data_IF_070849060293
#
_entry.id   IF_070849060293
#
_cell.length_a   1.000
_cell.length_b   1.000
_cell.length_c   1.000
_cell.angle_alpha   90.00
_cell.angle_beta   90.00
_cell.angle_gamma   90.00
#
_symmetry.space_group_name_H-M   'P 1'
#
loop_
_entity.id
_entity.type
_entity.pdbx_description
1 polymer ?
#
# COMPACT_ATOMS: atom_id res chain seq x y z
N UNK A 1 -34.04 16.68 19.74
CA UNK A 1 -32.75 15.65 19.10
C UNK A 1 -32.04 15.41 19.87
N UNK A 2 -32.18 14.04 21.03
CA UNK A 2 -31.07 13.60 22.07
C UNK A 2 -29.83 13.27 21.48
N UNK A 3 -28.67 14.94 21.70
CA UNK A 3 -27.26 14.32 21.66
C UNK A 3 -27.00 13.39 22.95
N UNK A 4 -26.97 12.10 22.78
CA UNK A 4 -25.69 11.22 23.45
C UNK A 4 -24.79 11.42 23.11
N UNK A 5 -23.91 12.34 24.46
CA UNK A 5 -22.67 12.94 24.61
C UNK A 5 -22.35 11.47 25.06
N UNK A 6 -20.91 11.14 24.43
CA UNK A 6 -20.19 9.91 24.74
C UNK A 6 -19.86 9.66 25.99
N UNK A 7 -19.58 9.02 26.61
CA UNK A 7 -19.01 8.27 28.16
C UNK A 7 -17.69 8.93 27.80
N UNK A 8 -17.33 9.45 29.15
CA UNK A 8 -16.18 9.68 29.23
C UNK A 8 -15.00 8.62 28.90
N UNK A 9 -15.00 7.25 29.28
CA UNK A 9 -14.79 6.06 29.79
C UNK A 9 -14.41 5.41 28.39
N UNK A 10 -15.50 5.77 27.42
CA UNK A 10 -15.40 5.24 25.39
C UNK A 10 -14.52 6.53 25.13
N UNK A 11 -14.01 7.74 25.01
CA UNK A 11 -13.75 8.81 25.01
C UNK A 11 -11.98 8.14 25.26
N UNK A 12 -11.98 7.86 26.30
CA UNK A 12 -10.60 7.02 26.70
C UNK A 12 -9.83 6.03 25.94
N UNK A 13 -10.89 5.09 25.90
CA UNK A 13 -10.60 3.92 25.08
C UNK A 13 -10.26 3.97 23.43
N UNK A 14 -11.38 5.29 22.96
CA UNK A 14 -10.96 5.56 21.21
C UNK A 14 -9.91 6.53 21.56
N UNK A 15 -8.82 7.28 22.24
CA UNK A 15 -7.96 7.65 22.59
C UNK A 15 -6.97 6.62 22.28
N UNK A 16 -6.88 5.71 23.05
CA UNK A 16 -5.68 4.95 23.09
C UNK A 16 -5.94 3.76 21.31
N UNK A 17 -7.08 3.58 21.23
CA UNK A 17 -7.13 3.24 19.79
C UNK A 17 -6.68 3.53 18.55
N UNK A 18 -6.92 4.68 18.74
CA UNK A 18 -6.24 6.13 18.15
C UNK A 18 -4.48 6.41 17.89
N UNK A 19 -4.12 6.17 19.20
CA UNK A 19 -2.55 6.20 19.80
C UNK A 19 -2.00 5.10 18.95
N UNK A 20 -2.68 3.91 19.02
CA UNK A 20 -1.49 2.89 18.32
C UNK A 20 -2.02 2.46 16.93
N UNK A 21 -2.91 2.97 16.45
CA UNK A 21 -3.02 3.14 14.90
C UNK A 21 -2.28 4.42 14.53
N UNK A 22 -1.91 4.97 15.15
CA UNK A 22 -0.62 6.21 14.50
C UNK A 22 0.52 5.27 14.56
N UNK A 23 0.93 4.78 15.75
CA UNK A 23 2.40 4.27 16.15
C UNK A 23 2.20 2.90 14.91
N UNK A 24 1.32 2.46 14.68
CA UNK A 24 1.74 1.67 13.45
C UNK A 24 1.96 2.03 12.05
N UNK A 25 1.52 3.24 11.78
CA UNK A 25 1.38 3.77 10.42
C UNK A 25 3.02 4.69 10.41
N UNK A 26 3.06 4.64 11.43
CA UNK A 26 4.29 5.72 11.91
C UNK A 26 5.51 4.46 11.19
N UNK A 27 5.08 3.27 12.12
CA UNK A 27 6.27 1.94 11.91
C UNK A 27 6.38 1.72 10.26
N UNK A 28 5.07 1.64 9.67
CA UNK A 28 5.29 1.40 8.24
C UNK A 28 5.58 2.52 7.52
N UNK A 29 5.55 3.57 8.21
CA UNK A 29 6.08 4.89 6.95
C UNK A 29 7.72 4.89 7.10
N UNK A 30 8.41 4.85 8.48
CA UNK A 30 10.01 4.32 8.73
C UNK A 30 10.22 3.29 7.72
N UNK A 31 9.93 2.36 7.69
CA UNK A 31 10.20 1.05 7.15
C UNK A 31 10.08 1.31 5.53
N UNK A 32 8.72 1.92 4.95
CA UNK A 32 8.69 2.54 3.46
C UNK A 32 10.00 3.52 3.05
N UNK A 33 10.30 4.29 3.92
CA UNK A 33 11.24 5.50 4.08
C UNK A 33 12.91 4.83 4.07
N UNK A 34 13.49 3.68 4.38
CA UNK A 34 14.33 2.71 4.59
C UNK A 34 14.47 2.20 3.30
N UNK A 35 13.30 0.96 2.98
CA UNK A 35 13.78 0.27 1.85
C UNK A 35 13.35 1.19 0.91
N UNK A 36 13.02 2.14 0.33
CA UNK A 36 12.84 2.90 -0.85
C UNK A 36 14.32 3.70 -1.35
N UNK A 37 14.97 4.07 0.22
CA UNK A 37 16.30 4.59 0.05
C UNK A 37 17.45 3.51 0.19
N UNK A 38 16.92 2.40 0.66
CA UNK A 38 18.38 1.17 0.51
C UNK A 38 18.12 0.84 -1.23
N UNK A 39 16.98 0.86 -1.62
CA UNK A 39 16.73 0.23 -3.10
C UNK A 39 17.22 1.42 -4.15
N UNK A 40 16.68 2.83 -3.88
CA UNK A 40 17.77 3.74 -5.09
C UNK A 40 19.31 3.79 -4.98
N UNK A 41 19.61 3.55 -3.61
CA UNK A 41 21.59 3.42 -3.44
C UNK A 41 21.77 2.30 -4.06
N UNK A 42 21.34 1.42 -3.94
CA UNK A 42 22.17 0.09 -3.80
C UNK A 42 21.84 -0.80 -5.33
N UNK A 43 20.53 -0.24 -5.80
CA UNK A 43 20.09 -1.37 -7.11
C UNK A 43 20.38 -0.39 -8.20
N UNK A 44 20.35 -0.63 -9.60
CA UNK A 44 20.66 0.20 -10.84
C UNK A 44 18.96 0.48 -10.91
N UNK A 45 18.26 0.81 -12.29
CA UNK A 45 16.82 1.00 -12.74
C UNK A 45 15.78 0.11 -11.65
N UNK A 46 15.04 0.57 -11.24
CA UNK A 46 14.03 0.18 -9.99
C UNK A 46 12.61 0.18 -11.25
N UNK A 47 12.00 -1.18 -11.22
CA UNK A 47 10.59 -1.19 -11.54
C UNK A 47 9.92 -1.66 -10.73
N UNK A 48 8.77 -0.74 -11.01
CA UNK A 48 7.65 -0.30 -9.85
C UNK A 48 6.29 -1.09 -10.69
N UNK A 49 5.38 -2.22 -10.31
CA UNK A 49 4.15 -2.48 -10.53
C UNK A 49 2.82 -1.24 -10.65
N UNK A 50 2.89 -0.54 -11.98
CA UNK A 50 1.58 0.46 -11.73
C UNK A 50 -0.14 0.13 -11.71
N UNK A 51 -0.25 -0.68 -10.04
CA UNK A 51 -1.14 -0.60 -9.64
C UNK A 51 -1.90 0.57 -9.70
N UNK A 52 -3.21 -0.28 -10.09
CA UNK A 52 -4.74 0.95 -10.21
C UNK A 52 -5.01 0.95 -8.89
N UNK A 53 -4.30 1.11 -8.07
CA UNK A 53 -5.08 0.96 -6.22
C UNK A 53 -6.55 1.28 -5.91
N UNK A 54 -6.85 2.79 -6.66
CA UNK A 54 -8.27 3.49 -6.51
C UNK A 54 -9.00 2.17 -6.52
N UNK A 55 -9.53 0.99 -7.70
CA UNK A 55 -10.08 0.28 -8.51
C UNK A 55 -10.09 -0.84 -7.83
N UNK A 56 -8.56 -0.97 -7.15
CA UNK A 56 -8.65 -2.26 -6.05
C UNK A 56 -8.95 -2.70 -4.84
N UNK A 57 -9.22 -1.07 -4.32
CA UNK A 57 -9.33 -0.81 -2.84
C UNK A 57 -11.11 -0.58 -3.23
N UNK A 58 -12.22 -0.81 -4.43
CA UNK A 58 -13.13 -0.25 -4.02
C UNK A 58 -13.76 -1.37 -3.19
N UNK A 59 -14.83 -0.87 -2.42
CA UNK A 59 -15.35 -1.65 -1.60
C UNK A 59 -16.29 -2.86 -2.23
N UNK A 60 -16.41 -4.13 -1.94
CA UNK A 60 -17.47 -4.68 -2.47
C UNK A 60 -18.88 -4.84 -1.30
N UNK A 61 -18.90 -3.85 -0.30
CA UNK A 61 -20.18 -3.45 0.52
C UNK A 61 -21.06 -3.35 -0.74
N UNK A 62 -22.50 -4.26 -1.12
CA UNK A 62 -23.55 -3.71 -1.46
C UNK A 62 -24.37 -3.12 -0.14
N UNK A 63 -25.83 -2.85 -1.00
CA UNK A 63 -26.74 -1.84 0.07
C UNK A 63 -27.84 -2.66 0.32
N UNK A 64 -28.35 -2.62 1.43
CA UNK A 64 -29.48 -3.29 1.99
C UNK A 64 -30.39 -4.18 0.92
N UNK A 65 -30.63 -3.82 0.08
CA UNK A 65 -31.74 -3.97 -1.02
C UNK A 65 -30.75 -5.61 -2.13
N UNK A 66 -29.63 -5.16 -2.21
CA UNK A 66 -28.65 -5.55 -2.93
C UNK A 66 -26.89 -6.15 -2.30
N UNK A 67 -27.61 -6.83 -1.43
CA UNK A 67 -25.90 -7.17 -0.64
C UNK A 67 -24.71 -7.49 -1.60
N UNK A 68 -23.44 -6.88 -0.82
CA UNK A 68 -22.54 -7.51 -1.67
C UNK A 68 -22.06 -9.07 -1.24
N UNK A 69 -21.37 -9.36 -2.27
CA UNK A 69 -20.66 -10.95 -2.47
C UNK A 69 -19.46 -10.51 -1.75
N UNK A 70 -18.93 -11.63 -1.07
CA UNK A 70 -17.14 -12.02 -0.78
C UNK A 70 -16.67 -10.34 -0.14
N UNK A 71 -17.73 -9.72 0.41
CA UNK A 71 -17.31 -8.46 0.95
C UNK A 71 -15.80 -8.48 2.73
N UNK A 72 -16.85 -10.16 3.12
CA UNK A 72 -15.23 -10.46 3.82
C UNK A 72 -13.91 -10.52 3.27
N UNK A 73 -13.34 -11.35 2.24
CA UNK A 73 -12.44 -11.34 1.25
C UNK A 73 -11.73 -10.17 1.09
N UNK A 74 -13.06 -9.30 0.13
CA UNK A 74 -12.48 -7.89 -0.06
C UNK A 74 -11.70 -7.00 1.06
N UNK A 75 -12.39 -7.37 2.05
CA UNK A 75 -12.38 -6.78 3.15
C UNK A 75 -10.49 -7.01 3.44
N UNK A 76 -10.65 -8.34 3.65
CA UNK A 76 -9.04 -8.82 3.67
C UNK A 76 -8.23 -8.07 2.83
N UNK A 77 -8.50 -7.88 1.58
CA UNK A 77 -7.65 -8.02 0.42
C UNK A 77 -6.92 -6.16 0.65
N UNK A 78 -8.31 -5.92 1.01
CA UNK A 78 -8.20 -4.64 0.69
C UNK A 78 -7.14 -3.56 1.99
N UNK A 79 -7.30 -4.90 3.13
CA UNK A 79 -6.43 -4.57 4.33
C UNK A 79 -5.07 -4.92 3.84
N UNK A 80 -4.66 -5.97 3.23
CA UNK A 80 -3.21 -6.39 2.94
C UNK A 80 -2.76 -5.14 1.84
N UNK A 81 -3.31 -4.37 0.98
CA UNK A 81 -3.03 -3.70 0.02
C UNK A 81 -2.41 -2.47 1.02
N UNK A 82 -3.46 -1.96 1.85
CA UNK A 82 -2.91 -0.77 2.54
C UNK A 82 -1.92 -1.01 3.76
N UNK A 83 -1.53 -2.06 3.89
CA UNK A 83 -0.43 -2.83 5.06
C UNK A 83 0.79 -2.24 4.15
N UNK A 84 0.44 -2.80 2.84
CA UNK A 84 2.07 -2.91 1.73
C UNK A 84 1.92 -1.21 1.48
N UNK A 85 1.34 -0.02 1.64
CA UNK A 85 1.46 1.02 1.17
C UNK A 85 1.85 1.60 -0.20
N UNK A 86 1.65 0.97 -1.38
CA UNK A 86 1.97 0.85 -2.74
C UNK A 86 1.97 2.01 -3.25
N UNK A 87 1.05 2.90 -3.22
CA UNK A 87 0.98 4.51 -3.45
C UNK A 87 2.52 5.16 -3.06
N UNK A 88 2.32 5.60 -1.68
CA UNK A 88 3.28 5.60 -0.72
C UNK A 88 4.88 5.04 -1.37
N UNK A 89 5.31 4.00 -1.65
CA UNK A 89 6.28 3.72 -1.78
C UNK A 89 6.52 4.04 -3.38
N UNK A 90 5.85 4.13 -4.71
CA UNK A 90 6.23 4.71 -5.80
C UNK A 90 6.09 6.32 -5.45
N UNK A 91 5.57 6.89 -4.47
CA UNK A 91 5.76 8.47 -4.23
C UNK A 91 7.00 8.94 -4.24
N UNK A 92 7.51 8.16 -2.70
CA UNK A 92 9.45 8.10 -2.08
C UNK A 92 10.39 7.84 -3.54
N UNK A 93 9.82 6.75 -4.12
CA UNK A 93 10.60 6.30 -5.16
C UNK A 93 11.01 7.24 -6.44
N UNK A 94 9.65 7.54 -7.13
CA UNK A 94 9.83 8.94 -7.67
C UNK A 94 10.61 9.62 -7.64
N UNK A 95 11.19 10.46 -6.27
CA UNK A 95 11.58 11.66 -5.96
C UNK A 95 13.00 11.14 -5.42
N UNK A 96 13.07 9.81 -4.71
CA UNK A 96 14.64 9.41 -4.45
C UNK A 96 15.73 8.73 -5.68
N UNK A 97 14.77 8.04 -6.61
CA UNK A 97 15.47 7.62 -7.68
C UNK A 97 15.77 8.22 -8.65
N UNK A 98 15.48 9.75 -8.44
CA UNK A 98 16.39 11.00 -9.85
C UNK A 98 17.69 11.61 -8.80
N UNK A 99 17.25 11.13 -7.42
CA UNK A 99 18.33 11.97 -7.18
C UNK A 99 19.69 10.79 -6.48
N UNK A 100 19.44 10.11 -6.87
CA UNK A 100 20.36 8.71 -6.20
C UNK A 100 21.01 8.46 -7.90
N UNK A 101 20.50 8.55 -8.84
CA UNK A 101 20.78 8.04 -10.83
C UNK A 101 19.94 6.98 -11.05
N UNK A 102 18.91 6.12 -10.47
CA UNK A 102 18.34 4.78 -11.33
C UNK A 102 17.05 5.33 -11.49
N UNK A 103 16.73 5.05 -12.22
CA UNK A 103 15.30 5.50 -13.37
C UNK A 103 14.42 4.25 -12.73
N UNK A 104 13.13 5.15 -12.47
CA UNK A 104 11.98 4.60 -12.14
C UNK A 104 11.19 4.10 -12.97
N UNK A 105 10.78 2.64 -13.42
CA UNK A 105 9.83 2.16 -14.49
C UNK A 105 8.50 1.61 -13.96
N UNK A 106 7.60 2.57 -14.37
CA UNK A 106 6.53 1.54 -13.96
C UNK A 106 5.81 0.56 -15.30
N UNK A 107 5.84 -0.64 -14.73
CA UNK A 107 5.71 -2.53 -15.61
C UNK A 107 4.45 -2.72 -15.27
N UNK A 108 3.40 -3.12 -16.19
CA UNK A 108 2.33 -3.64 -16.41
C UNK A 108 2.15 -4.71 -15.38
N UNK A 109 0.98 -4.85 -13.87
CA UNK A 109 1.37 -5.37 -12.98
C UNK A 109 0.47 -7.40 -13.36
N UNK A 110 0.32 -7.41 -14.80
CA UNK A 110 0.07 -8.34 -15.37
C UNK A 110 0.65 -9.83 -15.25
N UNK A 111 0.83 -10.96 -14.66
CA UNK A 111 1.01 -12.11 -14.95
C UNK A 111 2.84 -12.05 -13.98
N UNK A 112 3.28 -10.93 -13.43
CA UNK A 112 4.64 -10.80 -12.39
C UNK A 112 4.85 -11.39 -11.67
N UNK A 113 3.29 -11.98 -11.15
CA UNK A 113 3.77 -12.98 -9.48
C UNK A 113 3.49 -14.49 -9.89
N UNK A 114 3.11 -14.67 -11.43
CA UNK A 114 2.90 -15.92 -11.79
C UNK A 114 3.88 -16.82 -12.40
N UNK A 115 4.43 -15.96 -12.52
CA UNK A 115 5.98 -16.17 -13.57
C UNK A 115 7.23 -16.57 -12.54
N UNK A 116 8.19 -17.88 -12.89
CA UNK A 116 9.21 -18.25 -12.03
C UNK A 116 10.19 -17.25 -12.91
N UNK A 117 11.05 -16.39 -12.18
CA UNK A 117 11.91 -15.72 -12.89
C UNK A 117 12.85 -15.77 -13.95
N UNK A 118 12.11 -16.21 -15.35
CA UNK A 118 12.43 -16.04 -16.74
C UNK A 118 11.96 -15.39 -17.27
N UNK A 119 10.94 -14.20 -17.70
CA UNK A 119 10.42 -13.68 -18.27
C UNK A 119 10.82 -11.95 -17.50
N UNK A 120 11.67 -11.40 -17.75
CA UNK A 120 11.46 -10.40 -16.68
C UNK A 120 12.74 -9.28 -18.04
N UNK A 121 11.56 -8.30 -18.43
CA UNK A 121 12.16 -7.34 -19.57
C UNK A 121 13.28 -6.77 -19.01
N UNK A 122 14.13 -6.81 -19.57
CA UNK A 122 15.91 -7.01 -19.45
C UNK A 122 16.36 -5.40 -19.17
N UNK A 123 15.81 -4.57 -18.91
CA UNK A 123 16.18 -3.03 -18.48
C UNK A 123 16.38 -2.79 -16.99
N UNK A 124 15.05 -3.56 -16.14
CA UNK A 124 15.25 -2.82 -14.59
C UNK A 124 16.20 -4.24 -14.02
N UNK A 125 16.69 -3.96 -12.79
CA UNK A 125 17.49 -4.41 -11.67
C UNK A 125 16.78 -4.96 -11.14
N UNK A 126 15.38 -4.67 -10.59
CA UNK A 126 14.83 -4.97 -9.37
C UNK A 126 13.27 -4.74 -9.92
N UNK A 127 12.59 -5.45 -9.95
CA UNK A 127 11.14 -5.78 -9.94
C UNK A 127 10.60 -5.60 -8.48
N UNK A 128 9.99 -4.56 -8.17
CA UNK A 128 8.69 -4.56 -6.68
C UNK A 128 7.87 -4.96 -7.01
N UNK A 129 7.51 -6.35 -6.47
CA UNK A 129 6.04 -6.22 -6.15
C UNK A 129 5.51 -6.07 -5.44
N UNK A 130 3.78 -5.89 -5.48
CA UNK A 130 2.93 -5.10 -4.60
C UNK A 130 1.55 -5.74 -3.58
#
# INVERSE_FOLDING_TARGET
MAHCTRSNRLNRTLRAVAELKARQARRRLDFTHKLTTDLAKSHGPVAIEDLRVKQMTKSAKGTRNAPGVRVSQKSGLNCAIFDNVPGERRRQLAHKCPAHGPLLVAVSPAGTSQTCGDDADHNASVVIHT
#
